data_IF_043910750495
#
_entry.id   IF_043910750495
#
_cell.length_a   1.000
_cell.length_b   1.000
_cell.length_c   1.000
_cell.angle_alpha   90.00
_cell.angle_beta   90.00
_cell.angle_gamma   90.00
#
_symmetry.space_group_name_H-M   'P 1'
#
loop_
_entity.id
_entity.type
_entity.pdbx_description
1 polymer ?
#
# COMPACT_ATOMS: atom_id res chain seq x y z
N UNK A 1 19.52 -6.17 8.54
CA UNK A 1 19.45 -7.03 7.50
C UNK A 1 20.61 -7.11 6.76
N UNK A 2 20.79 -8.06 6.02
CA UNK A 2 21.52 -8.52 4.86
C UNK A 2 21.01 -8.00 3.71
N UNK A 3 20.98 -7.20 2.78
CA UNK A 3 20.68 -6.58 1.44
C UNK A 3 21.57 -6.46 0.73
N UNK A 4 21.89 -6.67 -1.08
CA UNK A 4 22.20 -6.61 -1.82
C UNK A 4 21.83 -4.67 -1.91
N UNK A 5 23.00 -4.51 -2.97
CA UNK A 5 22.80 -2.70 -3.36
C UNK A 5 21.38 -2.33 -4.39
N UNK A 6 21.00 -3.59 -5.11
CA UNK A 6 20.21 -3.29 -6.15
C UNK A 6 19.02 -3.65 -4.94
N UNK A 7 18.23 -4.38 -3.89
CA UNK A 7 17.46 -4.06 -2.99
C UNK A 7 17.25 -3.41 -2.15
N UNK A 8 18.26 -2.42 -2.11
CA UNK A 8 18.55 -0.99 -0.72
C UNK A 8 18.33 -0.25 -2.51
N UNK A 9 18.47 0.24 -3.21
CA UNK A 9 17.93 0.94 -4.42
C UNK A 9 16.32 0.33 -4.45
N UNK A 10 16.06 -0.44 -5.06
CA UNK A 10 14.53 -0.70 -4.99
C UNK A 10 13.67 -0.14 -4.13
N UNK A 11 14.14 -0.40 -2.55
CA UNK A 11 13.51 0.20 -1.02
C UNK A 11 12.96 1.25 -1.23
N UNK A 12 14.16 1.86 -1.57
CA UNK A 12 14.38 3.67 -1.47
C UNK A 12 13.53 4.34 -2.96
N UNK A 13 13.35 3.44 -3.92
CA UNK A 13 12.21 3.87 -4.94
C UNK A 13 10.73 3.84 -4.66
N UNK A 14 10.89 2.28 -4.12
CA UNK A 14 9.51 1.98 -3.53
C UNK A 14 8.74 3.20 -2.23
N UNK A 15 10.20 3.25 -1.64
CA UNK A 15 9.69 4.19 -0.57
C UNK A 15 9.12 5.91 -0.76
N UNK A 16 9.68 6.46 -1.97
CA UNK A 16 9.51 7.83 -2.75
C UNK A 16 8.40 7.32 -3.27
N UNK A 17 8.30 6.45 -4.01
CA UNK A 17 7.19 6.28 -5.10
C UNK A 17 5.80 6.47 -4.12
N UNK A 18 5.77 5.33 -3.14
CA UNK A 18 4.81 5.18 -1.80
C UNK A 18 4.54 6.99 -0.88
N UNK A 19 5.37 7.54 -0.97
CA UNK A 19 5.32 8.87 -0.24
C UNK A 19 4.26 9.57 -1.10
N UNK A 20 3.42 10.32 0.40
CA UNK A 20 2.23 11.16 -0.09
C UNK A 20 3.07 12.44 -0.39
N UNK A 21 1.97 13.00 -1.29
CA UNK A 21 2.07 14.36 -1.85
C UNK A 21 1.42 15.61 -0.81
N UNK A 22 0.68 14.62 -0.44
CA UNK A 22 -0.75 15.42 1.02
C UNK A 22 0.23 15.82 2.00
N UNK A 23 0.31 18.06 2.10
CA UNK A 23 1.38 18.10 3.17
C UNK A 23 -0.03 18.00 4.44
N UNK A 24 1.25 17.27 5.19
CA UNK A 24 0.76 16.73 6.47
C UNK A 24 0.32 17.80 7.34
N UNK A 25 -1.16 17.28 7.78
CA UNK A 25 -1.86 18.32 8.88
C UNK A 25 -0.99 19.29 9.80
N UNK A 26 0.15 18.74 10.05
CA UNK A 26 1.09 19.66 10.88
C UNK A 26 2.39 19.81 10.75
N UNK A 27 2.67 19.96 9.19
CA UNK A 27 3.89 20.46 8.83
C UNK A 27 3.94 22.00 9.18
N UNK A 28 5.17 22.48 9.94
CA UNK A 28 4.88 23.88 9.89
C UNK A 28 5.99 24.31 8.51
N UNK A 29 5.76 25.58 7.98
CA UNK A 29 5.87 25.92 6.87
C UNK A 29 7.41 25.99 6.36
N UNK A 30 8.22 25.69 7.21
CA UNK A 30 9.61 26.03 7.39
C UNK A 30 10.84 25.34 7.33
N UNK A 31 10.15 24.29 7.12
CA UNK A 31 10.83 22.84 6.71
C UNK A 31 11.69 22.17 5.66
N UNK A 32 12.68 22.81 4.99
CA UNK A 32 12.94 21.66 3.95
C UNK A 32 12.61 20.72 3.68
N UNK A 33 11.82 20.42 2.87
CA UNK A 33 11.10 19.18 3.12
C UNK A 33 11.73 18.00 2.47
N UNK A 34 12.75 17.14 3.60
CA UNK A 34 13.34 15.94 3.00
C UNK A 34 12.63 15.10 2.07
N UNK A 35 13.56 14.61 0.75
CA UNK A 35 12.68 13.87 0.20
C UNK A 35 11.74 12.98 0.76
N UNK A 36 10.47 12.80 0.71
CA UNK A 36 9.58 12.30 1.13
C UNK A 36 9.63 10.78 0.82
N UNK A 37 9.52 10.08 2.10
CA UNK A 37 9.72 8.47 1.81
C UNK A 37 9.11 7.97 2.76
N UNK A 38 8.03 6.83 2.31
CA UNK A 38 7.95 6.23 3.43
C UNK A 38 8.49 4.42 4.01
N UNK A 39 9.75 4.11 3.13
CA UNK A 39 10.83 3.60 3.54
C UNK A 39 12.41 4.21 3.68
N UNK A 40 13.04 3.89 4.75
CA UNK A 40 14.47 4.31 5.12
C UNK A 40 14.98 3.41 5.21
N UNK A 41 16.08 3.24 4.05
CA UNK A 41 17.28 2.36 3.98
C UNK A 41 18.49 2.57 4.10
N UNK A 42 19.37 2.78 5.25
CA UNK A 42 20.43 3.23 5.37
C UNK A 42 21.59 1.97 5.37
N UNK A 43 22.94 2.40 5.26
CA UNK A 43 23.87 0.90 5.83
C UNK A 43 24.60 1.38 6.46
N UNK A 44 24.41 -0.04 7.67
CA UNK A 44 24.89 0.29 8.82
C UNK A 44 27.02 -0.09 8.76
N UNK A 45 26.95 -1.02 7.86
CA UNK A 45 28.13 -1.90 7.82
C UNK A 45 28.45 -2.76 6.52
N UNK A 46 29.50 -3.31 6.47
CA UNK A 46 29.05 -4.27 4.80
C UNK A 46 28.41 -5.08 4.90
N UNK A 47 27.65 -4.60 3.71
CA UNK A 47 26.06 -5.72 3.29
C UNK A 47 25.24 -5.56 4.49
N UNK A 48 25.14 -5.02 5.50
CA UNK A 48 23.95 -4.43 6.52
C UNK A 48 23.52 -3.44 6.80
N UNK A 49 22.20 -3.50 6.61
CA UNK A 49 21.19 -2.49 6.12
C UNK A 49 20.19 -2.70 7.09
N UNK A 50 20.08 -1.17 8.13
CA UNK A 50 18.41 -0.91 8.53
C UNK A 50 17.36 -0.34 7.20
N UNK A 51 16.37 -1.04 8.19
CA UNK A 51 15.04 -0.97 7.10
C UNK A 51 14.10 -0.15 8.00
N UNK A 52 13.56 0.68 7.74
CA UNK A 52 12.55 1.78 8.48
C UNK A 52 11.20 1.67 7.52
N UNK A 53 9.94 0.97 7.94
CA UNK A 53 8.58 1.57 7.11
C UNK A 53 7.65 2.12 8.04
N UNK A 54 7.42 3.68 7.37
CA UNK A 54 6.66 4.52 8.08
C UNK A 54 5.07 4.75 8.13
N UNK A 55 3.69 3.96 8.46
CA UNK A 55 2.70 4.62 8.04
C UNK A 55 2.54 4.11 6.64
N UNK A 56 2.66 2.38 6.95
CA UNK A 56 2.51 1.58 5.37
C UNK A 56 2.67 0.05 6.06
N UNK A 57 1.74 -0.43 5.72
CA UNK A 57 1.34 -1.86 5.99
C UNK A 57 1.29 -2.19 4.22
N UNK A 58 1.83 -3.88 4.54
CA UNK A 58 1.35 -4.50 3.35
C UNK A 58 2.66 -5.16 2.89
N UNK A 59 3.26 -6.18 2.14
CA UNK A 59 4.32 -6.59 1.24
C UNK A 59 5.33 -5.77 0.46
N UNK A 60 6.37 -6.46 -0.04
CA UNK A 60 7.05 -5.44 -0.91
C UNK A 60 7.88 -6.73 -1.44
N UNK A 61 7.92 -6.88 -2.88
CA UNK A 61 8.86 -8.34 -3.41
C UNK A 61 10.06 -7.42 -3.27
N UNK A 62 11.02 -7.76 -3.03
CA UNK A 62 12.29 -7.27 -4.01
C UNK A 62 13.41 -9.15 -4.54
N UNK A 63 12.73 -8.91 -5.88
CA UNK A 63 13.15 -10.59 -6.67
C UNK A 63 13.05 -11.38 -5.54
N UNK A 64 13.74 -12.19 -5.58
CA UNK A 64 14.28 -13.30 -4.26
C UNK A 64 13.40 -13.26 -2.88
N UNK A 65 13.82 -11.79 -2.19
CA UNK A 65 13.42 -11.24 -1.33
C UNK A 65 11.42 -10.61 -0.99
N UNK A 66 11.16 -10.96 0.28
CA UNK A 66 9.86 -10.45 0.41
C UNK A 66 9.86 -10.03 2.04
N UNK A 67 9.27 -8.33 2.12
CA UNK A 67 8.80 -8.19 3.57
C UNK A 67 7.56 -7.81 3.32
N UNK A 68 7.36 -8.96 4.36
CA UNK A 68 6.15 -8.76 4.97
C UNK A 68 5.67 -7.19 6.44
N UNK A 69 5.09 -6.28 6.17
CA UNK A 69 4.87 -5.04 6.61
C UNK A 69 3.44 -5.28 7.88
N UNK A 70 3.45 -5.33 8.90
CA UNK A 70 2.22 -5.70 9.91
C UNK A 70 2.19 -4.42 10.50
N UNK A 71 0.74 -4.22 10.63
CA UNK A 71 0.17 -2.93 11.72
C UNK A 71 0.76 -3.15 12.78
N UNK A 72 1.36 -2.06 13.91
CA UNK A 72 1.77 -1.58 14.48
C UNK A 72 0.65 -1.66 15.76
N UNK A 73 -0.89 -1.74 15.52
CA UNK A 73 -2.32 -1.92 16.48
C UNK A 73 -2.38 -3.36 15.80
N UNK A 74 -2.97 -4.03 16.46
CA UNK A 74 -4.24 -5.63 15.83
C UNK A 74 -4.26 -4.75 14.84
N UNK A 75 -4.99 -6.24 13.95
CA UNK A 75 -5.26 -6.01 12.52
C UNK A 75 -7.10 -5.87 12.80
N UNK A 76 -7.04 -6.47 14.07
CA UNK A 76 -8.98 -5.77 14.06
C UNK A 76 -8.95 -4.51 14.45
N UNK A 77 -8.52 -3.77 14.99
CA UNK A 77 -8.34 -2.07 15.53
C UNK A 77 -8.28 -1.74 13.86
N UNK A 78 -7.30 -2.07 13.36
CA UNK A 78 -7.06 -1.33 12.01
C UNK A 78 -8.18 -0.87 10.76
N UNK A 79 -8.55 -2.63 11.01
CA UNK A 79 -10.26 -2.62 10.11
C UNK A 79 -10.80 -1.65 10.77
N UNK A 80 -11.28 -1.38 12.15
CA UNK A 80 -12.28 -0.73 12.62
C UNK A 80 -12.14 0.65 11.99
N UNK A 81 -11.08 1.56 12.30
CA UNK A 81 -10.46 2.61 11.87
C UNK A 81 -10.56 2.55 10.72
N UNK A 82 -10.59 1.78 9.39
CA UNK A 82 -10.18 2.08 8.09
C UNK A 82 -12.05 1.99 7.62
N UNK A 83 -12.98 1.09 8.25
CA UNK A 83 -14.17 1.50 8.04
C UNK A 83 -14.67 2.59 8.46
N UNK A 84 -14.59 3.31 9.62
CA UNK A 84 -15.10 4.69 10.38
C UNK A 84 -14.50 5.58 9.53
N UNK A 85 -13.45 5.66 8.79
CA UNK A 85 -12.69 6.92 8.22
C UNK A 85 -12.81 6.69 6.67
N UNK A 86 -13.66 6.11 6.09
CA UNK A 86 -13.55 5.88 4.74
C UNK A 86 -12.64 5.85 3.92
N UNK A 87 -11.34 5.96 4.20
CA UNK A 87 -10.10 5.75 3.94
C UNK A 87 -9.49 4.27 3.23
N UNK A 88 -9.21 4.52 2.14
CA UNK A 88 -8.42 3.29 2.10
C UNK A 88 -6.54 3.70 1.64
N UNK A 89 -6.40 2.36 1.93
CA UNK A 89 -4.32 2.54 2.00
C UNK A 89 -4.52 2.87 0.82
N UNK A 90 -2.98 3.39 0.50
CA UNK A 90 -2.22 3.57 -0.61
C UNK A 90 -1.93 2.50 -1.22
N UNK A 91 -1.66 1.61 -2.29
CA UNK A 91 -1.04 0.58 -3.03
C UNK A 91 -0.46 0.84 -4.40
N UNK A 92 0.93 0.27 -3.95
CA UNK A 92 1.42 -0.20 -5.93
C UNK A 92 1.73 -1.38 -6.13
N UNK A 93 0.63 -1.61 -7.53
CA UNK A 93 0.60 -2.58 -7.80
C UNK A 93 1.88 -2.91 -8.85
N UNK A 94 2.82 -3.52 -8.64
CA UNK A 94 3.99 -4.15 -9.38
C UNK A 94 3.81 -5.45 -9.28
N UNK A 95 4.25 -5.69 -10.68
CA UNK A 95 3.83 -7.77 -10.69
C UNK A 95 5.14 -8.17 -10.07
N UNK A 96 5.01 -8.71 -8.80
CA UNK A 96 5.85 -9.62 -8.08
C UNK A 96 4.93 -10.57 -7.32
N UNK A 97 5.55 -11.64 -7.76
CA UNK A 97 4.81 -13.02 -7.29
C UNK A 97 5.13 -12.84 -5.51
N UNK A 98 3.83 -12.35 -4.57
CA UNK A 98 3.62 -12.10 -3.56
C UNK A 98 3.09 -13.67 -3.13
N UNK A 99 4.20 -14.18 -1.92
CA UNK A 99 4.27 -15.56 -1.46
C UNK A 99 2.63 -15.00 -0.92
N UNK A 100 1.98 -16.26 -0.73
CA UNK A 100 0.27 -16.01 -0.03
C UNK A 100 0.96 -16.85 1.06
N UNK A 101 1.05 -15.35 2.11
CA UNK A 101 0.87 -15.23 3.56
C UNK A 101 -0.98 -14.76 3.78
N UNK A 102 -1.24 -15.42 4.27
CA UNK A 102 -2.58 -15.69 4.28
C UNK A 102 -3.65 -14.51 5.82
N UNK A 103 -2.98 -13.61 5.91
CA UNK A 103 -3.22 -12.92 7.00
C UNK A 103 -4.22 -11.68 6.31
N UNK A 104 -3.44 -10.49 5.69
CA UNK A 104 -3.44 -8.93 5.43
C UNK A 104 -4.47 -9.18 4.07
N UNK A 105 -4.41 -9.92 2.86
CA UNK A 105 -4.58 -10.14 2.03
C UNK A 105 -5.73 -10.55 1.25
N UNK A 106 -6.30 -11.82 2.29
CA UNK A 106 -7.68 -12.50 2.68
C UNK A 106 -8.48 -11.37 3.45
N UNK A 107 -8.09 -10.69 4.19
CA UNK A 107 -9.11 -9.97 4.91
C UNK A 107 -9.60 -8.68 3.97
N UNK A 108 -8.47 -8.29 3.14
CA UNK A 108 -9.30 -7.30 1.88
C UNK A 108 -9.94 -8.20 1.32
N UNK A 109 -9.70 -9.21 0.76
CA UNK A 109 -10.33 -9.96 -0.47
C UNK A 109 -11.57 -10.16 0.51
N UNK A 110 -11.92 -10.52 1.22
CA UNK A 110 -13.05 -10.59 2.54
C UNK A 110 -13.77 -9.67 2.22
N UNK A 111 -13.22 -8.30 2.58
CA UNK A 111 -14.04 -7.09 2.48
C UNK A 111 -14.67 -6.27 1.26
N UNK A 112 -13.60 -6.77 -0.01
CA UNK A 112 -14.13 -6.34 -1.67
C UNK A 112 -15.05 -7.12 -1.62
N UNK A 113 -15.66 -8.25 -1.61
CA UNK A 113 -16.60 -9.20 -1.71
C UNK A 113 -17.56 -8.79 -0.81
N UNK A 114 -17.43 -8.38 0.68
CA UNK A 114 -18.27 -8.42 1.00
C UNK A 114 -19.19 -7.08 0.57
N UNK A 115 -18.47 -6.15 0.02
CA UNK A 115 -18.56 -4.27 -0.52
C UNK A 115 -19.32 -4.72 -1.83
N UNK A 116 -18.80 -5.69 -2.25
CA UNK A 116 -19.74 -6.21 -3.70
C UNK A 116 -20.64 -6.85 -3.57
N UNK A 117 -21.08 -7.65 -2.90
CA UNK A 117 -22.31 -8.69 -2.12
C UNK A 117 -23.55 -7.52 -1.84
N UNK A 118 -23.22 -6.20 -0.68
CA UNK A 118 -23.85 -5.27 -0.78
C UNK A 118 -24.43 -4.82 -1.72
N UNK A 119 -23.38 -3.94 -2.58
CA UNK A 119 -23.76 -3.74 -3.31
C UNK A 119 -24.61 -3.88 -4.40
N UNK A 120 -24.30 -4.80 -4.96
CA UNK A 120 -25.31 -6.35 -6.06
C UNK A 120 -26.61 -6.34 -4.83
N UNK A 121 -26.64 -6.28 -3.80
CA UNK A 121 -27.80 -6.43 -3.48
C UNK A 121 -28.83 -4.99 -3.14
N UNK A 122 -28.12 -3.94 -3.34
CA UNK A 122 -28.19 -2.69 -3.21
C UNK A 122 -28.94 -1.98 -4.54
N UNK A 123 -28.51 -2.88 -5.07
CA UNK A 123 -28.54 -2.46 -7.20
C UNK A 123 -27.73 -1.77 -7.57
N UNK A 124 -26.77 -2.42 -8.64
CA UNK A 124 -25.72 -1.53 -9.43
C UNK A 124 -26.41 -0.06 -9.69
N UNK A 125 -25.83 1.14 -9.72
CA UNK A 125 -26.00 2.20 -10.67
C UNK A 125 -26.40 1.64 -12.38
N UNK A 126 -27.51 1.42 -12.37
CA UNK A 126 -27.74 1.30 -14.34
C UNK A 126 -27.90 2.94 -14.20
N UNK A 127 -26.90 3.33 -15.18
CA UNK A 127 -26.87 4.46 -16.00
C UNK A 127 -27.10 4.25 -17.59
N UNK A 128 -27.61 4.90 -18.48
CA UNK A 128 -27.75 4.74 -19.85
C UNK A 128 -26.26 5.08 -20.59
N UNK A 129 -25.86 3.89 -21.04
CA UNK A 129 -24.55 4.22 -21.86
C UNK A 129 -25.27 4.78 -23.36
N UNK A 130 -24.86 5.62 -23.91
CA UNK A 130 -25.19 6.07 -25.07
C UNK A 130 -24.53 5.06 -26.15
N UNK A 131 -24.73 4.15 -26.74
CA UNK A 131 -24.21 3.34 -27.87
C UNK A 131 -24.73 3.83 -29.07
N UNK A 132 -23.61 4.01 -30.32
CA UNK A 132 -24.04 4.70 -31.31
C UNK A 132 -23.59 3.20 -32.82
N UNK A 133 -24.55 2.78 -32.69
CA UNK A 133 -24.36 1.54 -34.09
C UNK A 133 -25.58 1.61 -34.97
N UNK A 134 -24.95 1.27 -36.48
CA UNK A 134 -26.04 1.25 -37.28
C UNK A 134 -26.71 -0.38 -37.13
N UNK A 135 -27.94 -0.07 -37.19
CA UNK A 135 -29.30 -1.20 -37.15
C UNK A 135 -29.40 -1.48 -38.41
N UNK A 136 -29.37 -3.23 -38.58
CA UNK A 136 -29.77 -3.62 -39.85
C UNK A 136 -31.12 -3.60 -40.14
#
# INVERSE_FOLDING_TARGET
>A
MTLSDSHADELRRIGRALASQKQWWGASVDEDTPDRSVIRCERVAEARHTVRVSDAIGAIGLGDLQLTIEPKIPLQHLLYLLAESNQVPRSLYERSSLAVDDHFFTVIARWFVHTCEVLLRRGLVSDYGRVTADLP
#
